data_IF_148099858017
#
_entry.id   IF_148099858017
#
_cell.length_a   1.000
_cell.length_b   1.000
_cell.length_c   1.000
_cell.angle_alpha   90.00
_cell.angle_beta   90.00
_cell.angle_gamma   90.00
#
_symmetry.space_group_name_H-M   'P 1'
#
loop_
_entity.id
_entity.type
_entity.pdbx_description
1 polymer ?
#
# COMPACT_ATOMS: atom_id res chain seq x y z
N UNK A 1 6.18 -3.57 -7.78
CA UNK A 1 6.53 -2.33 -6.95
C UNK A 1 8.29 -1.95 -6.13
N UNK A 2 9.32 -2.36 -7.39
CA UNK A 2 10.66 -2.88 -7.03
C UNK A 2 10.98 -1.74 -7.21
N UNK A 3 10.51 -0.34 -7.89
CA UNK A 3 10.88 1.71 -7.58
C UNK A 3 10.43 2.16 -6.31
N UNK A 4 9.21 1.68 -5.89
CA UNK A 4 8.42 2.46 -4.89
C UNK A 4 9.17 2.30 -3.41
N UNK A 5 9.58 3.72 -2.85
CA UNK A 5 10.40 3.68 -1.49
C UNK A 5 9.47 3.07 -0.73
N UNK A 6 9.83 2.64 0.44
CA UNK A 6 8.67 2.42 2.00
C UNK A 6 7.72 3.53 1.98
N UNK A 7 8.36 4.56 1.81
CA UNK A 7 7.35 6.09 2.51
C UNK A 7 6.32 6.29 0.99
N UNK A 8 6.48 6.34 -0.09
CA UNK A 8 5.82 6.16 -1.28
C UNK A 8 4.83 4.89 -1.38
N UNK A 9 5.15 3.83 -0.95
CA UNK A 9 4.08 2.93 -0.72
C UNK A 9 3.58 2.85 0.24
N UNK A 10 3.58 3.62 1.05
CA UNK A 10 2.35 3.99 2.61
C UNK A 10 1.58 4.90 2.44
N UNK A 11 2.30 6.28 1.07
CA UNK A 11 1.76 7.32 0.62
C UNK A 11 0.35 6.95 0.03
N UNK A 12 0.97 5.71 -1.04
CA UNK A 12 0.33 5.70 -2.12
C UNK A 12 -0.83 4.66 -1.57
N UNK A 13 -0.37 3.92 -0.43
CA UNK A 13 -1.72 2.80 0.24
C UNK A 13 -2.75 3.84 0.97
N UNK A 14 -2.51 4.43 2.02
CA UNK A 14 -3.27 5.75 2.04
C UNK A 14 -4.07 6.51 1.44
N UNK A 15 -3.81 7.20 0.21
CA UNK A 15 -4.59 7.64 -0.30
C UNK A 15 -5.69 6.85 -1.35
N UNK A 16 -4.98 5.96 -1.66
CA UNK A 16 -5.81 4.85 -2.08
C UNK A 16 -6.90 4.30 -1.10
N UNK A 17 -6.66 4.15 -0.09
CA UNK A 17 -7.74 3.84 1.32
C UNK A 17 -8.54 4.96 1.12
N UNK A 18 -8.38 5.93 0.83
CA UNK A 18 -9.45 7.77 0.91
C UNK A 18 -10.05 7.76 0.08
N UNK A 19 -9.53 6.93 -1.35
CA UNK A 19 -10.33 7.44 -2.93
C UNK A 19 -11.15 6.49 -2.74
N UNK A 20 -11.41 5.56 -2.03
CA UNK A 20 -12.44 4.46 -1.55
C UNK A 20 -13.03 3.31 -2.76
N UNK A 21 -12.38 3.52 -3.73
CA UNK A 21 -13.35 3.06 -5.23
C UNK A 21 -12.07 1.44 -5.53
N UNK A 22 -11.27 1.86 -5.27
CA UNK A 22 -9.20 0.97 -5.66
C UNK A 22 -9.16 -0.52 -4.42
N UNK A 23 -10.09 -1.10 -4.55
CA UNK A 23 -10.27 -1.82 -4.01
C UNK A 23 -8.84 -3.52 -4.20
N UNK A 24 -8.64 -3.33 -5.31
CA UNK A 24 -7.47 -4.63 -6.08
C UNK A 24 -6.56 -3.37 -5.64
N UNK A 25 -6.09 -2.37 -5.94
CA UNK A 25 -5.04 -1.58 -5.80
C UNK A 25 -4.48 -1.58 -4.62
N UNK A 26 -5.05 -1.36 -3.43
CA UNK A 26 -5.18 -1.09 -1.86
C UNK A 26 -4.27 -2.82 -1.60
N UNK A 27 -5.44 -3.70 -2.12
CA UNK A 27 -4.31 -5.37 -2.03
C UNK A 27 -3.40 -5.00 -2.08
N UNK A 28 -3.30 -4.75 -3.87
CA UNK A 28 -1.64 -4.66 -4.43
C UNK A 28 -0.40 -4.40 -3.22
N UNK A 29 -0.93 -2.97 -2.96
CA UNK A 29 -0.39 -2.10 -2.12
C UNK A 29 -0.14 -3.00 -0.86
N UNK A 30 -1.22 -3.53 0.16
CA UNK A 30 -0.85 -4.16 1.27
C UNK A 30 -0.17 -5.16 1.12
N UNK A 31 -0.34 -6.02 -0.26
CA UNK A 31 0.63 -7.10 -0.27
C UNK A 31 2.09 -7.00 -0.25
N UNK A 32 2.52 -5.87 -0.98
CA UNK A 32 3.84 -5.24 -0.92
C UNK A 32 4.65 -4.69 0.24
N UNK A 33 3.27 -3.78 1.28
CA UNK A 33 3.70 -3.41 2.40
C UNK A 33 4.29 -4.80 3.22
N UNK A 34 3.47 -6.00 3.12
CA UNK A 34 3.26 -7.41 4.19
C UNK A 34 4.71 -8.31 3.52
N UNK A 35 5.05 -8.08 2.42
CA UNK A 35 6.09 -8.86 1.70
C UNK A 35 7.46 -8.19 2.32
N UNK A 36 7.32 -6.77 2.12
CA UNK A 36 8.58 -6.17 2.70
C UNK A 36 8.34 -5.96 4.47
N UNK A 37 7.60 -6.71 5.33
CA UNK A 37 7.96 -6.78 6.73
C UNK A 37 7.44 -5.40 7.51
N UNK A 38 6.59 -4.42 6.39
CA UNK A 38 5.83 -3.30 7.30
C UNK A 38 4.62 -3.93 7.63
N UNK A 39 4.26 -3.56 8.86
CA UNK A 39 3.11 -3.41 9.55
C UNK A 39 1.69 -2.35 9.26
N UNK A 40 0.92 -2.71 8.70
CA UNK A 40 -0.14 -1.64 8.20
C UNK A 40 -1.45 -2.31 9.23
N UNK A 41 -1.16 -1.69 10.14
CA UNK A 41 -2.56 -1.86 11.04
C UNK A 41 -3.74 -1.03 10.20
N UNK A 42 -4.67 -2.46 10.37
CA UNK A 42 -6.16 -2.31 9.75
C UNK A 42 -6.48 -1.31 9.86
#
# INVERSE_FOLDING_TARGET
MKIMSNEQLIFSYRDALKAGNEKEWVSILKDELVRRGMKVDK
#
